data_IF_650202838737
#
_entry.id   IF_650202838737
#
_cell.length_a   1.000
_cell.length_b   1.000
_cell.length_c   1.000
_cell.angle_alpha   90.00
_cell.angle_beta   90.00
_cell.angle_gamma   90.00
#
_symmetry.space_group_name_H-M   'P 1'
#
loop_
_entity.id
_entity.type
_entity.pdbx_description
1 polymer ?
#
# COMPACT_ATOMS: atom_id res chain seq x y z
N UNK A 1 -17.29 -4.25 6.34
CA UNK A 1 -16.28 -3.04 5.94
C UNK A 1 -15.37 -3.46 4.15
N UNK A 2 -15.12 -2.47 3.99
CA UNK A 2 -14.80 -2.48 2.41
C UNK A 2 -13.40 -3.41 2.09
N UNK A 3 -13.29 -4.30 1.38
CA UNK A 3 -12.71 -5.16 0.80
C UNK A 3 -11.36 -4.28 -0.26
N UNK A 4 -10.25 -4.56 -0.03
CA UNK A 4 -9.21 -3.65 -1.20
C UNK A 4 -8.88 -4.88 -2.06
N UNK A 5 -8.14 -4.98 -3.21
CA UNK A 5 -7.58 -5.41 -4.81
C UNK A 5 -6.32 -5.26 -4.38
N UNK A 6 -5.56 -5.87 -3.05
CA UNK A 6 -4.25 -5.75 -2.85
C UNK A 6 -3.63 -6.90 -3.61
N UNK A 7 -2.54 -6.71 -4.66
CA UNK A 7 -1.58 -7.44 -5.08
C UNK A 7 -0.95 -9.06 -3.74
N UNK A 8 -1.11 -9.61 -4.44
CA UNK A 8 -0.84 -10.99 -3.79
C UNK A 8 0.55 -11.09 -3.37
N UNK A 9 1.06 -10.57 -4.31
CA UNK A 9 2.73 -10.45 -2.93
C UNK A 9 3.24 -9.63 -1.96
N UNK A 10 1.47 -8.77 -1.31
CA UNK A 10 2.11 -7.87 -0.46
C UNK A 10 1.24 -8.97 0.91
N UNK A 11 0.42 -10.33 0.49
CA UNK A 11 -0.41 -10.81 1.17
C UNK A 11 0.58 -12.04 2.20
N UNK A 12 0.38 -12.19 3.16
CA UNK A 12 0.98 -12.93 3.69
C UNK A 12 -0.26 -14.01 3.92
N UNK A 13 -0.24 -15.67 3.90
CA UNK A 13 -0.88 -16.71 4.62
C UNK A 13 -1.08 -16.86 6.12
N UNK A 14 0.05 -16.48 7.17
CA UNK A 14 -0.47 -16.65 7.91
C UNK A 14 -0.71 -15.72 8.69
N UNK A 15 -0.45 -14.14 8.19
CA UNK A 15 -1.03 -12.79 9.20
C UNK A 15 -2.69 -12.99 8.67
N UNK A 16 -3.08 -13.27 7.54
CA UNK A 16 -4.28 -13.51 7.18
C UNK A 16 -5.25 -14.23 8.38
N UNK A 17 -4.46 -14.89 8.26
CA UNK A 17 -5.51 -16.38 9.56
C UNK A 17 -5.51 -15.94 10.48
N UNK A 18 -4.18 -15.23 11.05
CA UNK A 18 -4.03 -14.69 12.31
C UNK A 18 -5.21 -13.47 12.76
N UNK A 19 -5.53 -12.35 11.37
CA UNK A 19 -6.24 -11.41 11.45
C UNK A 19 -7.79 -11.75 11.57
N UNK A 20 -8.29 -12.93 10.72
CA UNK A 20 -9.61 -13.90 10.51
C UNK A 20 -9.58 -14.11 12.30
N UNK A 21 -8.67 -15.10 12.63
CA UNK A 21 -9.11 -15.29 14.13
C UNK A 21 -10.05 -14.31 15.45
N UNK A 22 -8.69 -13.34 14.82
CA UNK A 22 -8.75 -12.01 15.68
C UNK A 22 -9.57 -11.32 15.69
N UNK A 23 -10.74 -11.54 14.22
CA UNK A 23 -11.81 -10.51 14.02
C UNK A 23 -13.03 -11.03 14.46
N UNK A 24 -12.91 -12.78 14.19
CA UNK A 24 -14.13 -13.57 14.77
C UNK A 24 -14.03 -13.51 16.31
N UNK A 25 -13.27 -13.34 16.94
CA UNK A 25 -13.28 -13.37 18.34
C UNK A 25 -13.44 -11.87 18.99
N UNK A 26 -13.15 -10.70 18.46
CA UNK A 26 -13.23 -9.60 18.45
C UNK A 26 -13.13 -8.88 17.34
N UNK A 27 -14.53 -8.47 17.36
CA UNK A 27 -14.79 -8.00 15.64
C UNK A 27 -14.63 -6.19 16.07
N UNK A 28 -14.74 -5.96 17.55
CA UNK A 28 -15.01 -4.21 17.81
C UNK A 28 -13.68 -4.12 18.22
N UNK A 29 -12.82 -4.70 17.57
CA UNK A 29 -11.02 -4.68 18.20
C UNK A 29 -10.62 -3.96 19.27
N UNK A 30 -11.55 -4.21 19.97
CA UNK A 30 -11.46 -3.89 21.84
C UNK A 30 -10.46 -4.38 22.82
N UNK A 31 -9.83 -5.61 22.59
CA UNK A 31 -9.00 -6.37 22.93
C UNK A 31 -7.33 -6.02 22.66
N UNK A 32 -6.45 -5.00 22.74
CA UNK A 32 -4.86 -5.07 22.31
C UNK A 32 -4.15 -5.65 22.94
N UNK A 33 -4.48 -7.12 23.00
CA UNK A 33 -3.56 -7.99 23.39
C UNK A 33 -2.72 -8.61 22.17
N UNK A 34 -1.13 -8.31 21.97
CA UNK A 34 -1.01 -9.59 20.99
C UNK A 34 -1.68 -10.50 20.94
N UNK A 35 -1.79 -11.24 19.67
CA UNK A 35 -1.56 -12.93 19.36
C UNK A 35 -0.30 -13.10 19.80
N UNK A 36 -0.40 -14.59 20.64
CA UNK A 36 0.46 -15.19 21.06
C UNK A 36 1.04 -16.76 20.04
N UNK A 37 2.00 -16.80 19.47
CA UNK A 37 2.24 -18.00 18.70
C UNK A 37 3.27 -18.29 19.41
N UNK A 38 3.24 -19.51 20.21
CA UNK A 38 4.43 -20.35 21.15
C UNK A 38 4.52 -21.38 20.74
N UNK A 39 5.72 -21.88 20.00
CA UNK A 39 6.79 -22.92 19.86
C UNK A 39 7.60 -23.47 20.69
N UNK A 40 7.20 -22.92 22.18
CA UNK A 40 8.10 -23.93 23.33
C UNK A 40 9.39 -22.79 23.67
N UNK A 41 10.72 -22.84 22.77
CA UNK A 41 11.94 -22.36 23.33
C UNK A 41 11.81 -20.48 22.39
N UNK A 42 10.63 -20.76 21.11
CA UNK A 42 10.43 -19.46 20.95
C UNK A 42 9.14 -18.97 20.73
N UNK A 43 8.81 -18.07 21.30
CA UNK A 43 7.34 -17.42 21.36
C UNK A 43 7.18 -15.82 20.30
N UNK A 44 6.31 -16.18 19.79
CA UNK A 44 6.18 -14.30 19.11
C UNK A 44 4.83 -14.12 19.38
N UNK A 45 5.08 -12.65 19.79
CA UNK A 45 4.18 -11.60 19.63
C UNK A 45 4.02 -10.59 18.51
N UNK A 46 2.67 -11.43 18.27
CA UNK A 46 2.36 -10.46 16.74
C UNK A 46 1.08 -9.58 16.98
N UNK A 47 1.23 -7.96 17.19
CA UNK A 47 0.28 -7.24 17.51
C UNK A 47 -0.88 -6.95 17.03
N UNK A 48 -1.80 -6.55 17.63
CA UNK A 48 -3.44 -6.29 17.25
C UNK A 48 -3.31 -5.29 15.79
N UNK A 49 -2.42 -4.61 16.43
CA UNK A 49 -2.40 -3.62 14.96
C UNK A 49 -1.72 -3.23 14.39
N UNK A 50 -1.23 -4.11 12.80
CA UNK A 50 -0.29 -3.71 12.42
C UNK A 50 -0.63 -4.34 10.76
N UNK A 51 0.32 -4.08 9.63
CA UNK A 51 0.34 -4.04 8.68
C UNK A 51 -0.31 -2.61 7.71
N UNK A 52 -0.78 -2.84 6.73
CA UNK A 52 -1.53 -1.61 5.88
C UNK A 52 -2.70 -1.44 6.67
N UNK A 53 -2.91 0.28 7.09
CA UNK A 53 -3.78 0.36 7.31
C UNK A 53 -4.78 1.00 6.13
N UNK A 54 -6.38 1.28 6.16
CA UNK A 54 -7.18 1.65 5.19
C UNK A 54 -6.61 3.35 3.98
N UNK A 55 -5.94 3.57 3.92
CA UNK A 55 -5.55 4.43 3.05
C UNK A 55 -4.41 4.27 2.57
N UNK A 56 -3.78 2.86 3.41
CA UNK A 56 -2.16 2.57 2.11
C UNK A 56 -3.12 1.05 1.60
N UNK A 57 -3.67 0.56 2.19
CA UNK A 57 -4.60 -0.20 0.88
C UNK A 57 -5.52 0.38 0.45
N UNK A 58 -6.17 1.73 0.10
CA UNK A 58 -6.54 2.63 -0.96
C UNK A 58 -5.56 3.26 -2.24
N UNK A 59 -4.49 3.69 -1.28
CA UNK A 59 -3.78 4.60 -2.16
C UNK A 59 -2.67 3.18 -2.84
N UNK A 60 -2.35 2.12 -2.64
CA UNK A 60 -2.42 1.03 -3.58
C UNK A 60 -3.33 0.50 -4.89
N UNK A 61 -4.45 0.04 -4.14
CA UNK A 61 -5.70 -0.25 -4.92
C UNK A 61 -5.76 1.19 -6.47
N UNK A 62 -5.81 1.77 -5.86
CA UNK A 62 -5.87 3.35 -6.95
C UNK A 62 -4.79 3.16 -7.75
N UNK A 63 -3.41 2.87 -7.47
CA UNK A 63 -2.59 2.85 -8.32
C UNK A 63 -2.26 1.91 -9.10
N UNK A 64 -2.69 0.95 -8.80
CA UNK A 64 -2.56 -0.82 -9.50
C UNK A 64 -4.08 -0.10 -10.85
N UNK A 65 -5.25 -0.10 -10.41
CA UNK A 65 -6.14 0.13 -10.69
C UNK A 65 -5.77 1.38 -12.13
N UNK A 66 -5.64 2.35 -11.62
CA UNK A 66 -4.85 3.27 -12.86
C UNK A 66 -3.85 2.89 -13.64
N UNK A 67 -3.28 1.69 -13.15
CA UNK A 67 -2.12 0.92 -14.74
C UNK A 67 -2.94 0.32 -15.40
N UNK A 68 -3.58 -0.99 -14.66
CA UNK A 68 -4.08 -1.55 -15.17
C UNK A 68 -5.30 -1.54 -16.53
N UNK A 69 -6.11 -0.62 -16.12
CA UNK A 69 -7.22 0.36 -16.58
C UNK A 69 -6.71 1.23 -17.57
N UNK A 70 -5.33 1.76 -17.61
CA UNK A 70 -4.95 2.78 -18.66
C UNK A 70 -3.84 2.55 -19.57
N UNK A 71 -4.02 1.28 -19.97
CA UNK A 71 -2.94 1.01 -20.88
C UNK A 71 -2.29 1.37 -21.90
N UNK A 72 -0.73 1.27 -22.22
CA UNK A 72 -0.27 2.38 -22.82
C UNK A 72 0.12 3.49 -22.24
N UNK A 73 -0.69 4.53 -21.34
CA UNK A 73 -0.71 5.90 -21.19
C UNK A 73 0.18 5.99 -19.48
N UNK A 74 0.96 7.18 -19.91
CA UNK A 74 1.80 7.59 -18.77
C UNK A 74 1.42 7.91 -17.37
N UNK A 75 1.83 7.68 -16.12
CA UNK A 75 1.24 7.58 -14.88
C UNK A 75 2.48 8.32 -14.31
N UNK A 76 1.61 8.98 -13.32
CA UNK A 76 3.07 10.50 -12.91
C UNK A 76 2.03 10.57 -11.46
N UNK A 77 2.64 9.93 -9.97
CA UNK A 77 2.27 10.38 -9.03
C UNK A 77 2.91 11.36 -8.22
N UNK A 78 2.67 12.46 -8.18
CA UNK A 78 3.55 13.38 -7.06
C UNK A 78 4.43 13.25 -6.64
N UNK A 79 4.62 12.21 -5.46
CA UNK A 79 5.86 11.72 -5.05
C UNK A 79 5.75 9.81 -5.05
N UNK A 80 6.29 9.28 -3.72
CA UNK A 80 6.38 7.91 -3.53
C UNK A 80 4.81 8.03 -2.87
N UNK A 81 4.08 7.24 -3.34
CA UNK A 81 2.66 6.55 -3.11
C UNK A 81 2.39 6.29 -1.44
N UNK A 82 3.74 5.82 -0.54
CA UNK A 82 3.17 5.57 0.36
C UNK A 82 4.89 5.44 0.79
N UNK A 83 5.09 5.77 2.15
CA UNK A 83 7.16 5.32 2.33
C UNK A 83 7.10 3.84 2.59
N UNK A 84 7.32 3.38 1.50
CA UNK A 84 7.47 1.54 1.79
C UNK A 84 8.14 1.00 0.50
N UNK A 85 9.40 1.40 0.11
CA UNK A 85 10.72 1.24 -1.11
C UNK A 85 9.86 0.33 -2.16
N UNK A 86 9.52 -0.77 -1.17
CA UNK A 86 8.92 -2.34 -1.99
C UNK A 86 8.44 -1.91 -2.94
N UNK A 87 7.56 -1.05 -2.53
CA UNK A 87 5.65 -0.88 -3.18
C UNK A 87 6.15 0.09 -4.27
N UNK A 88 7.44 1.23 -4.06
CA UNK A 88 7.24 1.93 -4.90
C UNK A 88 8.56 1.77 -5.85
N UNK A 89 9.17 1.02 -5.66
CA UNK A 89 9.82 -0.42 -6.86
C UNK A 89 9.05 -1.34 -7.59
N UNK A 90 7.63 -1.65 -7.00
CA UNK A 90 6.91 -2.62 -8.04
C UNK A 90 6.10 -1.52 -8.79
N UNK A 91 5.94 -0.01 -8.24
CA UNK A 91 5.06 0.24 -9.38
C UNK A 91 5.67 1.54 -10.32
N UNK A 92 7.31 1.62 -9.82
CA UNK A 92 7.99 1.93 -10.99
C UNK A 92 8.51 0.93 -11.82
N UNK A 93 8.39 -0.42 -11.98
CA UNK A 93 8.69 -1.70 -12.42
C UNK A 93 7.79 -1.57 -13.55
N UNK A 94 6.29 -1.14 -13.68
CA UNK A 94 5.28 -1.07 -14.19
C UNK A 94 4.94 0.04 -14.87
N UNK A 95 6.26 0.87 -15.43
CA UNK A 95 6.50 1.85 -15.95
C UNK A 95 5.73 3.78 -15.15
N UNK A 96 5.49 3.51 -14.18
CA UNK A 96 4.63 4.35 -13.09
C UNK A 96 6.35 5.66 -12.96
N UNK A 97 6.22 6.62 -12.87
CA UNK A 97 7.26 7.58 -12.63
C UNK A 97 6.95 8.71 -11.34
N UNK A 98 7.34 9.35 -11.10
CA UNK A 98 7.46 9.98 -9.60
C UNK A 98 8.02 11.65 -10.39
N UNK A 99 6.83 12.45 -9.85
CA UNK A 99 6.96 13.83 -10.18
C UNK A 99 8.19 14.17 -9.70
N UNK A 100 8.43 14.28 -8.09
CA UNK A 100 9.45 14.72 -7.33
C UNK A 100 9.51 13.61 -6.47
N UNK A 101 10.68 13.76 -5.79
CA UNK A 101 11.45 12.83 -4.67
C UNK A 101 10.44 13.40 -3.22
N UNK A 102 10.85 12.33 -2.23
CA UNK A 102 10.08 12.78 -0.49
C UNK A 102 11.06 14.40 -0.04
N UNK A 103 11.05 14.74 -0.25
CA UNK A 103 12.14 16.09 -0.16
C UNK A 103 11.65 17.44 -1.37
N UNK A 104 10.59 16.57 -2.14
CA UNK A 104 10.36 17.83 -2.98
C UNK A 104 10.39 17.98 -4.36
N UNK A 105 12.07 17.38 -3.96
CA UNK A 105 12.98 18.36 -5.86
C UNK A 105 11.98 17.27 -6.62
N UNK A 106 11.85 18.25 -7.74
CA UNK A 106 11.55 18.26 -8.85
C UNK A 106 12.01 16.85 -9.92
N UNK A 107 11.76 15.64 -10.02
CA UNK A 107 12.48 14.48 -10.89
C UNK A 107 12.02 14.51 -12.37
N UNK A 108 10.84 15.13 -12.84
CA UNK A 108 9.88 15.09 -14.06
C UNK A 108 9.65 16.46 -14.05
N UNK A 109 9.76 17.37 -15.03
CA UNK A 109 9.63 19.09 -15.36
C UNK A 109 7.93 18.96 -15.83
N UNK A 110 7.39 19.77 -15.04
CA UNK A 110 5.74 19.67 -15.01
C UNK A 110 5.46 19.94 -16.53
N UNK A 111 6.42 20.95 -17.52
CA UNK A 111 6.67 21.19 -19.17
C UNK A 111 6.07 19.90 -20.37
N UNK A 112 6.99 18.03 -19.70
CA UNK A 112 6.56 16.79 -19.77
C UNK A 112 4.85 16.80 -19.57
N UNK A 113 4.30 16.87 -18.63
CA UNK A 113 3.34 16.84 -18.88
C UNK A 113 2.22 16.87 -19.64
N UNK A 114 1.74 16.04 -20.40
CA UNK A 114 0.20 16.63 -21.12
C UNK A 114 -1.17 16.51 -20.52
N UNK A 115 -1.91 16.50 -21.49
CA UNK A 115 -3.68 16.34 -21.17
C UNK A 115 -3.82 15.07 -21.34
N UNK A 116 -3.03 14.15 -21.61
CA UNK A 116 -3.13 12.53 -22.01
C UNK A 116 -2.39 11.86 -20.96
N UNK A 117 -1.68 12.37 -19.89
CA UNK A 117 -1.01 11.84 -18.64
C UNK A 117 -2.07 11.62 -17.52
N UNK A 118 -1.62 10.80 -16.59
CA UNK A 118 -2.77 10.37 -15.78
C UNK A 118 -2.06 10.90 -14.26
N UNK A 119 -2.29 12.02 -13.79
CA UNK A 119 -1.25 12.59 -12.60
C UNK A 119 -2.20 11.54 -10.98
N UNK A 120 -1.40 11.20 -9.67
CA UNK A 120 -2.38 10.56 -8.92
C UNK A 120 -1.52 11.93 -7.29
N UNK A 121 -2.42 11.76 -6.80
CA UNK A 121 -2.14 12.32 -5.99
C UNK A 121 -1.90 11.16 -4.20
N UNK A 122 -0.45 11.41 -4.06
CA UNK A 122 -0.49 10.31 -3.02
C UNK A 122 -1.07 9.85 -1.98
N UNK A 123 -0.92 8.95 -0.48
CA UNK A 123 -1.85 9.34 0.26
C UNK A 123 -1.40 10.30 1.57
N UNK A 124 -0.69 11.15 1.04
CA UNK A 124 -0.58 12.37 2.10
C UNK A 124 -0.52 13.22 1.79
N UNK A 125 -1.51 13.28 0.64
CA UNK A 125 -1.87 14.60 0.27
C UNK A 125 -0.64 15.58 -0.70
N UNK A 126 -1.48 16.35 -0.75
CA UNK A 126 -0.50 17.84 -1.41
C UNK A 126 0.20 18.59 -0.42
#
# INVERSE_FOLDING_TARGET
>A
MRKFDIPVIYRSPVISEIKKLRQVRDSRKQDYSPTVLDFGPVIFFIARHFGFCYGVENAIEISYKAIEENPGKRIFPLSEMIHNPEVNNDLQSRGVRFIMDTSGRQIVDWAELSRKDIVIIPAFGT
#
